data_IF_802355630137
#
_entry.id   IF_802355630137
#
_cell.length_a   1.000
_cell.length_b   1.000
_cell.length_c   1.000
_cell.angle_alpha   90.00
_cell.angle_beta   90.00
_cell.angle_gamma   90.00
#
_symmetry.space_group_name_H-M   'P 1'
#
loop_
_entity.id
_entity.type
_entity.pdbx_description
1 polymer ?
#
# COMPACT_ATOMS: atom_id res chain seq x y z
N UNK A 1 15.48 -10.53 -0.18
CA UNK A 1 15.21 -9.30 -0.28
C UNK A 1 13.19 -8.94 -1.08
N UNK A 2 12.70 -9.42 -2.08
CA UNK A 2 12.06 -9.17 -2.67
C UNK A 2 10.72 -10.50 -1.90
N UNK A 3 10.94 -11.19 -1.03
CA UNK A 3 9.70 -12.12 -0.38
C UNK A 3 8.97 -10.77 0.35
N UNK A 4 10.12 -9.85 1.28
CA UNK A 4 9.82 -9.19 2.23
C UNK A 4 8.75 -7.94 1.62
N UNK A 5 9.43 -7.78 0.13
CA UNK A 5 8.62 -6.69 -0.47
C UNK A 5 7.30 -6.85 -0.77
N UNK A 6 6.71 -8.18 -1.16
CA UNK A 6 6.05 -8.69 -1.54
C UNK A 6 4.92 -9.14 -0.46
N UNK A 7 5.25 -9.35 0.78
CA UNK A 7 4.60 -9.88 1.73
C UNK A 7 4.09 -8.25 2.11
N UNK A 8 4.76 -6.92 2.21
CA UNK A 8 4.87 -5.74 2.65
C UNK A 8 3.61 -5.04 1.35
N UNK A 9 3.61 -5.45 0.40
CA UNK A 9 2.28 -5.30 -0.71
C UNK A 9 1.03 -5.58 0.31
N UNK A 10 1.21 -7.11 0.01
CA UNK A 10 0.06 -7.89 0.22
C UNK A 10 -0.70 -7.14 1.51
N UNK A 11 0.08 -6.91 3.00
CA UNK A 11 -0.38 -6.16 4.02
C UNK A 11 -0.87 -4.67 3.71
N UNK A 12 -0.68 -4.00 2.65
CA UNK A 12 -0.99 -2.67 2.31
C UNK A 12 -2.18 -3.05 1.65
N UNK A 13 -2.39 -3.36 0.37
CA UNK A 13 -3.65 -3.73 -0.04
C UNK A 13 -5.03 -4.36 1.12
N UNK A 14 -4.56 -5.31 1.75
CA UNK A 14 -5.26 -5.98 3.41
C UNK A 14 -5.53 -4.49 4.35
N UNK A 15 -4.62 -3.77 4.58
CA UNK A 15 -4.75 -2.71 5.53
C UNK A 15 -5.85 -1.59 4.80
N UNK A 16 -5.70 -0.85 3.31
CA UNK A 16 -6.44 -0.41 2.46
C UNK A 16 -7.45 -1.46 2.51
N UNK A 17 -8.00 -2.13 2.31
CA UNK A 17 -9.14 -2.91 2.46
C UNK A 17 -9.82 -3.08 3.86
N UNK A 18 -9.39 -2.90 5.14
CA UNK A 18 -10.17 -2.60 6.16
C UNK A 18 -10.17 -1.30 6.51
N UNK A 19 -9.26 -0.33 5.86
CA UNK A 19 -9.73 1.15 5.58
C UNK A 19 -10.83 1.79 5.42
N UNK A 20 -11.09 1.18 3.90
CA UNK A 20 -12.46 1.04 3.21
C UNK A 20 -13.75 0.15 3.94
N UNK A 21 -13.51 -0.67 4.88
CA UNK A 21 -14.62 -1.19 5.15
C UNK A 21 -15.34 -0.63 6.09
N UNK A 22 -14.87 0.63 5.89
CA UNK A 22 -15.33 1.62 7.55
C UNK A 22 -16.32 2.73 6.74
N UNK A 23 -16.05 2.51 5.32
CA UNK A 23 -16.80 3.69 4.37
C UNK A 23 -17.86 3.09 3.88
N UNK A 24 -19.18 3.80 3.17
CA UNK A 24 -20.67 4.09 2.60
C UNK A 24 -20.21 3.25 1.31
N UNK A 25 -20.61 2.01 0.71
CA UNK A 25 -20.52 1.71 -0.78
C UNK A 25 -19.80 2.59 -1.84
N UNK A 26 -20.93 3.22 -1.50
CA UNK A 26 -20.59 4.36 -2.53
C UNK A 26 -19.42 5.22 -3.01
N UNK A 27 -18.91 5.55 -1.62
CA UNK A 27 -17.50 6.01 -1.24
C UNK A 27 -16.46 4.74 -1.75
N UNK A 28 -16.23 3.64 -1.39
CA UNK A 28 -15.41 2.46 -1.67
C UNK A 28 -15.39 2.43 -3.65
N UNK A 29 -16.99 2.55 -4.03
CA UNK A 29 -16.81 2.76 -5.75
C UNK A 29 -16.25 3.50 -6.36
N UNK A 30 -16.53 5.15 -5.31
CA UNK A 30 -16.07 6.21 -6.46
C UNK A 30 -14.29 5.48 -5.95
N UNK A 31 -13.60 5.56 -4.87
CA UNK A 31 -12.07 5.34 -4.83
C UNK A 31 -11.58 3.93 -5.26
N UNK A 32 -12.49 2.88 -6.05
CA UNK A 32 -12.02 1.61 -6.88
C UNK A 32 -12.04 2.58 -8.23
N UNK A 33 -12.96 2.98 -8.51
CA UNK A 33 -13.00 3.86 -10.24
C UNK A 33 -11.91 4.72 -10.13
N UNK A 34 -11.56 5.90 -9.18
CA UNK A 34 -10.13 6.36 -9.21
C UNK A 34 -9.29 5.34 -9.27
N UNK A 35 -8.79 4.44 -8.67
CA UNK A 35 -7.84 3.55 -8.73
C UNK A 35 -7.86 3.09 -10.20
N UNK A 36 -8.85 2.44 -10.22
CA UNK A 36 -8.71 1.76 -11.97
C UNK A 36 -8.38 2.39 -12.88
N UNK A 37 -8.73 4.16 -13.02
CA UNK A 37 -8.59 5.30 -14.00
C UNK A 37 -7.41 5.22 -13.98
N UNK A 38 -6.45 5.33 -12.53
CA UNK A 38 -4.68 5.72 -12.40
C UNK A 38 -4.24 4.25 -12.81
N UNK A 39 -4.83 3.04 -12.54
CA UNK A 39 -4.19 1.94 -13.59
C UNK A 39 -4.17 2.10 -14.80
N UNK A 40 -5.41 2.83 -15.44
CA UNK A 40 -5.63 2.37 -17.01
C UNK A 40 -4.52 3.93 -17.58
N UNK A 41 -4.45 4.80 -16.40
CA UNK A 41 -3.91 6.18 -17.25
C UNK A 41 -2.29 6.14 -16.79
N UNK A 42 -1.54 4.67 -16.11
CA UNK A 42 -0.10 5.18 -16.09
C UNK A 42 0.17 3.77 -17.06
N UNK A 43 -0.38 3.16 -17.65
CA UNK A 43 0.17 1.93 -18.74
C UNK A 43 1.50 2.29 -19.36
N UNK A 44 1.25 3.77 -19.85
CA UNK A 44 2.11 4.07 -21.19
C UNK A 44 3.64 4.14 -20.54
N UNK A 45 3.29 4.63 -18.62
CA UNK A 45 4.91 4.81 -18.19
C UNK A 45 5.05 3.33 -17.77
N UNK A 46 4.35 2.31 -17.21
CA UNK A 46 4.81 1.21 -17.18
C UNK A 46 5.34 0.18 -17.71
N UNK A 47 5.06 0.68 -19.30
CA UNK A 47 5.60 0.37 -20.75
C UNK A 47 7.24 0.52 -20.62
N UNK A 48 7.20 1.93 -20.10
CA UNK A 48 8.84 2.69 -20.13
C UNK A 48 9.55 1.85 -19.43
N UNK A 49 9.07 1.52 -18.22
CA UNK A 49 9.89 1.06 -17.46
C UNK A 49 10.57 -0.86 -17.53
N UNK A 50 11.70 -1.03 -17.43
CA UNK A 50 12.50 -2.12 -17.55
C UNK A 50 12.60 -3.15 -16.15
N UNK A 51 12.80 -4.08 -16.41
CA UNK A 51 12.57 -5.08 -15.17
C UNK A 51 14.00 -4.91 -14.50
N UNK A 52 15.05 -4.47 -15.22
CA UNK A 52 16.14 -4.05 -14.72
C UNK A 52 16.01 -2.89 -13.55
N UNK A 53 15.47 -1.84 -14.38
CA UNK A 53 15.35 -0.46 -13.40
C UNK A 53 14.41 -0.66 -12.27
N UNK A 54 12.83 -1.58 -12.36
CA UNK A 54 12.20 -1.97 -11.02
C UNK A 54 13.37 -2.29 -10.24
N UNK A 55 14.03 -3.59 -10.83
CA UNK A 55 14.78 -4.33 -9.65
C UNK A 55 15.86 -3.65 -9.22
N UNK A 56 16.25 -2.55 -9.90
CA UNK A 56 17.87 -1.38 -9.05
C UNK A 56 16.87 -0.17 -8.51
N UNK A 57 15.50 -0.05 -8.73
CA UNK A 57 15.11 0.77 -7.82
C UNK A 57 14.68 -0.10 -6.62
N UNK A 58 14.15 -1.16 -6.32
CA UNK A 58 14.39 -1.78 -5.42
C UNK A 58 15.41 -2.55 -4.41
N UNK A 59 16.57 -1.82 -4.79
CA UNK A 59 18.08 -2.23 -4.65
C UNK A 59 18.55 -0.67 -4.13
N UNK A 60 18.55 0.38 -4.53
CA UNK A 60 18.59 1.67 -4.19
C UNK A 60 18.35 1.93 -2.99
N UNK A 61 19.25 2.44 -1.81
CA UNK A 61 19.57 2.47 -0.51
C UNK A 61 18.25 3.85 -0.71
N UNK A 62 18.23 4.67 -1.48
CA UNK A 62 17.75 6.32 -1.30
C UNK A 62 16.41 6.27 -1.65
N UNK A 63 15.84 5.21 -2.72
CA UNK A 63 14.35 4.81 -2.99
C UNK A 63 14.01 4.07 -1.90
N UNK A 64 14.31 3.17 -1.55
CA UNK A 64 13.81 2.53 -0.13
C UNK A 64 13.78 3.06 0.89
N UNK A 65 14.84 4.27 1.23
CA UNK A 65 14.45 5.56 2.50
C UNK A 65 13.22 6.06 2.28
N UNK A 66 13.03 6.65 0.71
CA UNK A 66 12.05 7.26 0.23
C UNK A 66 10.62 6.93 0.79
N UNK A 67 10.53 5.26 0.37
CA UNK A 67 9.49 4.73 0.66
C UNK A 67 9.19 4.59 1.92
N UNK A 68 10.39 4.17 2.64
CA UNK A 68 9.78 3.89 4.29
C UNK A 68 9.51 5.28 4.50
N UNK A 69 9.63 6.46 4.26
CA UNK A 69 9.15 7.70 5.00
C UNK A 69 7.76 7.77 4.57
N UNK A 70 7.50 7.41 3.54
CA UNK A 70 5.82 7.33 3.29
C UNK A 70 5.01 6.85 3.79
N UNK A 71 5.75 5.30 3.96
CA UNK A 71 5.18 4.35 4.67
C UNK A 71 5.15 4.38 6.23
N UNK A 72 5.82 5.77 6.83
CA UNK A 72 5.73 5.52 8.43
C UNK A 72 4.95 6.59 8.75
N UNK A 73 4.92 7.79 7.26
CA UNK A 73 3.90 9.12 7.56
C UNK A 73 2.22 7.99 7.65
N UNK A 74 2.58 7.24 6.40
CA UNK A 74 0.91 6.55 6.28
C UNK A 74 0.34 6.09 7.40
N UNK A 75 1.49 5.26 7.94
CA UNK A 75 1.09 4.42 9.10
C UNK A 75 0.51 5.55 10.45
N UNK A 76 1.44 6.45 10.51
CA UNK A 76 1.10 7.55 11.44
C UNK A 76 -0.52 8.34 11.39
N UNK A 77 -0.78 8.22 9.62
CA UNK A 77 -2.36 8.70 9.56
C UNK A 77 -3.19 7.93 10.17
N UNK A 78 -3.11 6.69 9.77
CA UNK A 78 -3.81 5.07 10.30
C UNK A 78 -4.10 5.20 11.96
N UNK A 79 -2.91 5.66 12.68
CA UNK A 79 -2.60 5.42 13.99
C UNK A 79 -3.45 6.54 14.83
N UNK A 80 -3.44 7.92 13.71
CA UNK A 80 -4.64 9.25 13.90
C UNK A 80 -5.71 8.85 13.93
N UNK A 81 -5.82 7.98 12.62
CA UNK A 81 -7.35 7.32 12.27
C UNK A 81 -8.24 6.54 13.26
N UNK A 82 -7.36 5.47 13.98
CA UNK A 82 -7.92 4.52 15.14
C UNK A 82 -8.15 5.18 16.22
N UNK A 83 -7.37 6.31 16.91
CA UNK A 83 -7.53 6.79 18.03
C UNK A 83 -8.77 7.72 17.60
N UNK A 84 -9.20 8.73 16.40
CA UNK A 84 -9.93 9.37 16.15
C UNK A 84 -10.99 8.58 16.29
N UNK A 85 -11.28 7.22 16.10
CA UNK A 85 -12.64 6.68 15.88
C UNK A 85 -13.00 6.66 17.17
N UNK A 86 -12.17 5.78 18.22
CA UNK A 86 -12.35 5.47 19.64
C UNK A 86 -12.60 6.52 19.93
N UNK A 87 -11.98 7.91 20.22
CA UNK A 87 -12.59 8.69 20.53
C UNK A 87 -13.96 9.72 20.26
N UNK A 88 -14.32 9.18 19.34
CA UNK A 88 -15.79 9.37 18.78
C UNK A 88 -16.83 7.69 19.22
N UNK A 89 -16.61 6.86 19.88
CA UNK A 89 -16.71 6.03 20.45
C UNK A 89 -17.29 6.62 21.95
N UNK A 90 -16.25 7.12 22.69
CA UNK A 90 -16.68 7.65 23.79
C UNK A 90 -17.33 8.78 24.44
N UNK A 91 -17.51 9.26 23.19
CA UNK A 91 -18.33 10.27 23.14
C UNK A 91 -17.82 11.87 23.48
N UNK A 92 -16.70 12.13 23.40
CA UNK A 92 -16.27 13.20 23.30
C UNK A 92 -16.13 13.75 21.64
N UNK A 93 -16.46 15.35 21.35
CA UNK A 93 -16.64 15.87 20.22
C UNK A 93 -15.84 15.80 19.51
N UNK A 94 -16.19 14.99 18.16
CA UNK A 94 -15.49 14.92 16.82
C UNK A 94 -14.74 16.32 16.88
N UNK A 95 -12.92 16.14 16.97
CA UNK A 95 -12.18 17.31 16.21
C UNK A 95 -12.44 17.32 14.84
N UNK A 96 -12.58 18.46 14.25
CA UNK A 96 -12.63 18.46 12.71
C UNK A 96 -11.66 17.56 11.99
N UNK A 97 -10.45 17.56 12.59
CA UNK A 97 -9.29 16.26 12.21
C UNK A 97 -9.63 14.89 11.67
N UNK A 98 -10.35 14.44 13.00
CA UNK A 98 -11.14 13.39 12.77
C UNK A 98 -11.94 13.16 11.23
N UNK A 99 -12.92 13.82 11.25
CA UNK A 99 -13.49 14.06 9.84
C UNK A 99 -12.77 13.83 8.24
N UNK A 100 -11.43 14.55 8.67
CA UNK A 100 -10.58 14.72 7.68
C UNK A 100 -9.57 13.25 7.11
N UNK A 101 -9.75 12.87 8.45
CA UNK A 101 -8.22 11.57 8.48
C UNK A 101 -9.43 10.12 7.96
N UNK A 102 -10.92 10.29 8.59
CA UNK A 102 -12.09 9.43 8.11
C UNK A 102 -12.33 9.41 6.53
N UNK A 103 -12.03 10.74 5.81
CA UNK A 103 -11.70 10.51 4.50
C UNK A 103 -10.43 10.33 3.60
N UNK A 104 -9.58 10.42 4.62
CA UNK A 104 -8.86 10.22 3.50
C UNK A 104 -8.00 8.50 3.37
N UNK A 105 -8.07 8.28 1.86
CA UNK A 105 -7.71 6.81 1.71
C UNK A 105 -6.49 6.89 1.30
N UNK A 106 -6.55 5.44 1.71
CA UNK A 106 -5.04 4.81 1.57
C UNK A 106 -4.11 5.25 0.80
N UNK A 107 -2.97 6.18 0.18
CA UNK A 107 -2.30 6.37 -0.78
C UNK A 107 -1.69 5.07 -1.07
N UNK A 108 -1.15 4.51 -0.24
CA UNK A 108 0.30 3.62 -0.73
C UNK A 108 -0.46 2.30 -1.64
N UNK A 109 -1.62 2.42 -1.40
CA UNK A 109 -2.12 1.42 -2.75
C UNK A 109 -1.69 1.72 -4.43
N UNK A 110 -1.55 2.91 -4.80
CA UNK A 110 -1.21 3.91 -5.96
C UNK A 110 -0.07 3.20 -6.25
N UNK A 111 1.10 2.89 -5.30
CA UNK A 111 2.45 2.35 -5.57
C UNK A 111 2.57 1.30 -6.35
N UNK A 112 1.72 0.31 -5.52
CA UNK A 112 1.32 -1.44 -5.31
C UNK A 112 0.62 -1.31 -6.50
N UNK A 113 -0.57 -0.90 -6.83
CA UNK A 113 -0.86 -0.77 -8.49
C UNK A 113 -0.10 -0.91 -9.20
N UNK A 114 0.60 -0.22 -9.39
CA UNK A 114 1.84 0.89 -10.36
C UNK A 114 2.72 -0.68 -9.96
N UNK A 115 3.16 -1.15 -9.28
CA UNK A 115 4.35 -2.11 -9.30
C UNK A 115 3.34 -3.63 -10.16
N UNK A 116 2.36 -4.39 -9.47
CA UNK A 116 1.74 -5.15 -10.28
C UNK A 116 0.88 -4.45 -11.74
N UNK A 117 1.01 -3.28 -11.83
CA UNK A 117 0.77 -3.43 -13.87
C UNK A 117 2.27 -3.71 -14.34
N UNK A 118 2.74 -3.26 -13.83
CA UNK A 118 4.24 -3.24 -14.38
C UNK A 118 4.72 -4.74 -14.42
N UNK A 119 4.42 -5.62 -13.17
CA UNK A 119 4.52 -6.68 -13.22
C UNK A 119 3.82 -7.75 -14.22
N UNK A 120 2.24 -7.37 -14.11
CA UNK A 120 1.86 -7.89 -15.15
C UNK A 120 2.06 -7.46 -16.63
N UNK A 121 2.61 -6.61 -17.19
CA UNK A 121 2.70 -6.22 -18.36
C UNK A 121 4.08 -7.05 -19.05
N UNK A 122 5.13 -7.31 -18.11
CA UNK A 122 5.87 -8.37 -18.42
C UNK A 122 5.72 -9.85 -18.49
N UNK A 123 4.87 -10.12 -17.48
CA UNK A 123 4.83 -11.70 -16.98
C UNK A 123 3.98 -12.02 -18.54
N UNK A 124 3.25 -11.29 -19.30
CA UNK A 124 2.32 -11.97 -20.32
C UNK A 124 2.69 -11.33 -21.50
N UNK A 125 4.20 -11.88 -22.10
CA UNK A 125 4.59 -11.27 -23.19
C UNK A 125 3.18 -11.67 -24.60
N UNK A 126 3.10 -10.62 -25.38
CA UNK A 126 2.47 -11.53 -26.74
C UNK A 126 0.77 -10.86 -26.47
N UNK A 127 0.32 -10.66 -25.23
CA UNK A 127 -1.05 -9.74 -25.27
C UNK A 127 -0.56 -8.45 -25.30
N UNK A 128 -0.91 -7.65 -25.71
CA UNK A 128 -1.12 -5.96 -26.12
C UNK A 128 -1.61 -5.53 -24.90
N UNK A 129 0.10 -4.36 -24.24
CA UNK A 129 0.04 -3.93 -23.12
C UNK A 129 -1.38 -3.05 -23.26
N UNK A 130 -1.96 -2.46 -23.81
CA UNK A 130 -3.39 -1.77 -23.33
C UNK A 130 -4.58 -2.43 -23.14
N UNK A 131 -4.69 -3.91 -23.48
CA UNK A 131 -5.71 -4.76 -22.88
C UNK A 131 -5.28 -5.20 -21.59
N UNK A 132 -4.10 -5.50 -21.37
CA UNK A 132 -3.31 -6.14 -20.08
C UNK A 132 -3.67 -5.30 -19.22
N UNK A 133 -3.80 -3.81 -19.46
CA UNK A 133 -3.82 -2.50 -18.45
C UNK A 133 -4.99 -2.44 -18.36
N UNK A 134 -6.06 -2.39 -18.97
CA UNK A 134 -7.50 -2.02 -18.79
C UNK A 134 -8.21 -3.55 -18.82
N UNK A 135 -7.90 -4.71 -18.27
CA UNK A 135 -8.62 -6.18 -17.41
C UNK A 135 -7.82 -5.75 -16.49
N UNK A 136 -6.56 -5.13 -15.93
CA UNK A 136 -6.22 -5.41 -15.02
C UNK A 136 -6.80 -4.19 -14.18
N UNK A 137 -6.87 -2.54 -14.89
CA UNK A 137 -7.99 -1.73 -14.23
C UNK A 137 -9.50 -2.56 -13.94
N UNK A 138 -10.30 -3.65 -15.06
CA UNK A 138 -11.24 -3.80 -14.25
C UNK A 138 -11.34 -4.33 -13.22
N UNK A 139 -9.76 -5.56 -13.19
CA UNK A 139 -9.97 -6.31 -12.18
C UNK A 139 -10.03 -5.63 -10.52
N UNK A 140 -9.19 -4.39 -10.42
CA UNK A 140 -8.89 -3.81 -9.38
C UNK A 140 -10.32 -3.06 -8.96
N UNK A 141 -11.07 -2.27 -10.31
CA UNK A 141 -12.29 -1.71 -9.76
C UNK A 141 -13.55 -2.67 -9.12
N UNK A 142 -13.31 -4.21 -9.51
CA UNK A 142 -14.10 -5.10 -9.09
C UNK A 142 -13.61 -5.86 -7.59
N UNK A 143 -11.88 -5.62 -7.51
CA UNK A 143 -11.47 -6.71 -6.32
C UNK A 143 -11.28 -5.48 -4.91
N UNK A 144 -11.45 -4.30 -5.29
CA UNK A 144 -11.61 -3.28 -4.36
C UNK A 144 -12.58 -3.27 -3.28
N UNK A 145 -13.93 -3.42 -3.97
CA UNK A 145 -15.37 -3.34 -3.09
C UNK A 145 -15.43 -4.67 -2.99
N UNK A 146 -15.33 -5.65 -3.54
CA UNK A 146 -15.20 -6.77 -2.79
C UNK A 146 -14.36 -7.43 -1.53
N UNK A 147 -13.25 -7.14 -2.04
CA UNK A 147 -12.36 -7.12 -0.45
C UNK A 147 -12.86 -6.23 0.89
N UNK A 148 -13.39 -4.85 0.33
CA UNK A 148 -13.89 -3.91 1.44
C UNK A 148 -15.05 -5.06 2.26
N UNK A 149 -16.20 -5.18 1.33
CA UNK A 149 -17.03 -6.12 1.56
C UNK A 149 -16.72 -7.83 2.47
N UNK A 150 -15.84 -7.92 1.71
CA UNK A 150 -15.61 -9.33 2.61
C UNK A 150 -14.65 -9.00 4.10
N UNK A 151 -14.08 -8.04 4.30
CA UNK A 151 -13.73 -7.37 5.41
C UNK A 151 -14.47 -7.19 7.02
N UNK A 152 -15.69 -6.51 5.80
CA UNK A 152 -16.85 -6.38 7.25
C UNK A 152 -17.58 -7.47 6.98
N UNK A 153 -17.44 -8.69 6.41
CA UNK A 153 -18.30 -9.90 6.58
C UNK A 153 -17.68 -10.78 7.47
N UNK A 154 -15.94 -11.08 7.52
CA UNK A 154 -14.93 -11.90 8.32
C UNK A 154 -14.87 -10.73 9.95
N UNK A 155 -14.92 -9.40 9.84
CA UNK A 155 -15.35 -8.69 11.19
C UNK A 155 -16.10 -7.82 11.31
N UNK A 156 -17.52 -8.34 11.60
CA UNK A 156 -18.84 -7.53 11.68
C UNK A 156 -18.50 -6.85 12.51
N UNK A 157 -18.01 -6.96 13.61
CA UNK A 157 -17.67 -5.97 15.03
C UNK A 157 -16.72 -5.11 14.78
N UNK A 158 -17.08 -3.64 14.64
CA UNK A 158 -16.38 -2.33 14.16
C UNK A 158 -15.21 -2.00 15.43
N UNK A 159 -15.60 -2.24 16.04
CA UNK A 159 -14.42 -2.20 17.45
C UNK A 159 -13.43 -3.03 16.79
N UNK A 160 -13.26 -4.96 16.82
CA UNK A 160 -12.51 -5.68 16.79
C UNK A 160 -11.81 -5.41 15.91
N UNK A 161 -12.74 -4.62 14.04
CA UNK A 161 -12.24 -4.32 13.27
C UNK A 161 -10.95 -3.26 13.20
N UNK A 162 -11.50 -2.13 14.08
CA UNK A 162 -10.41 -1.28 14.01
C UNK A 162 -9.02 -1.67 14.71
N UNK A 163 -9.04 -2.64 15.77
CA UNK A 163 -8.07 -3.55 16.40
C UNK A 163 -7.00 -3.98 15.21
N UNK A 164 -8.00 -4.40 14.92
CA UNK A 164 -7.15 -5.36 13.51
C UNK A 164 -6.51 -4.77 12.63
N UNK A 165 -7.43 -3.52 12.19
CA UNK A 165 -6.66 -2.61 11.44
C UNK A 165 -5.09 -2.13 11.98
N UNK A 166 -5.38 -1.40 13.33
CA UNK A 166 -4.23 -1.10 13.96
C UNK A 166 -3.05 -1.68 13.65
N UNK A 167 -3.42 -2.91 14.69
CA UNK A 167 -2.31 -4.09 14.16
C UNK A 167 -1.77 -4.47 13.01
N UNK A 168 -2.75 -4.45 12.19
CA UNK A 168 -1.64 -4.84 10.29
C UNK A 168 -0.94 -3.16 10.13
N UNK A 169 -1.65 -2.05 10.62
CA UNK A 169 -1.28 -0.63 9.84
C UNK A 169 0.63 -0.57 11.07
N UNK A 170 0.65 -1.34 11.99
CA UNK A 170 2.00 -1.42 12.80
C UNK A 170 2.61 -2.14 12.41
N UNK A 171 2.66 -3.30 11.63
CA UNK A 171 3.17 -4.29 11.18
C UNK A 171 4.00 -3.86 9.99
N UNK A 172 3.03 -3.48 8.92
CA UNK A 172 3.39 -2.84 8.08
C UNK A 172 4.00 -1.33 8.35
N UNK A 173 4.43 -0.60 9.29
CA UNK A 173 5.46 0.31 9.90
C UNK A 173 6.53 -0.47 10.60
N UNK A 174 6.26 -1.54 10.67
CA UNK A 174 7.79 -2.56 11.03
C UNK A 174 8.17 -3.24 9.89
N UNK A 175 7.94 -3.59 8.79
CA UNK A 175 7.96 -4.16 7.91
C UNK A 175 8.66 -3.13 6.47
N UNK A 176 8.16 -2.27 6.97
CA UNK A 176 8.72 -0.43 5.95
C UNK A 176 10.18 -0.39 6.31
N UNK A 177 10.15 -0.43 7.90
CA UNK A 177 11.18 -0.10 8.53
C UNK A 177 12.80 -0.89 8.18
N UNK A 178 12.01 -2.51 8.60
CA UNK A 178 13.20 -3.61 8.22
C UNK A 178 13.66 -3.57 6.87
N UNK A 179 12.98 -3.07 5.33
CA UNK A 179 13.20 -2.78 4.10
C UNK A 179 14.62 -1.73 4.28
N UNK A 180 14.17 -0.66 5.17
CA UNK A 180 15.36 0.33 5.01
C UNK A 180 16.83 -0.04 6.09
N UNK A 181 16.59 -1.01 6.66
CA UNK A 181 17.75 -1.27 7.98
C UNK A 181 18.51 -2.81 6.90
N UNK A 182 17.59 -3.55 6.42
CA UNK A 182 18.72 -4.53 5.49
C UNK A 182 19.58 -3.69 4.43
N UNK A 183 18.46 -2.38 3.75
CA UNK A 183 19.62 -1.75 3.04
C UNK A 183 21.41 -1.35 3.51
N UNK A 184 20.86 -0.74 4.82
CA UNK A 184 22.14 -0.28 5.24
C UNK A 184 23.55 -1.53 5.76
N UNK A 185 22.52 -2.37 6.48
CA UNK A 185 24.03 -3.72 7.06
C UNK A 185 24.21 -4.38 5.65
N UNK A 186 23.89 -4.56 4.64
CA UNK A 186 25.06 -4.86 3.16
C UNK A 186 25.99 -3.25 2.97
N UNK A 187 25.47 -2.19 3.16
CA UNK A 187 26.32 -1.03 2.44
C UNK A 187 28.04 -1.67 3.91
N UNK A 188 27.11 -1.69 5.24
CA UNK A 188 28.66 -1.34 6.10
C UNK A 188 29.17 -2.78 6.28
N UNK A 189 29.15 -3.74 5.55
CA UNK A 189 29.47 -5.02 5.43
C UNK A 189 30.97 -4.68 4.05
N UNK A 190 30.38 -3.88 3.30
CA UNK A 190 31.51 -3.44 2.48
C UNK A 190 32.55 -2.72 2.35
N UNK A 191 32.30 -1.74 3.20
CA UNK A 191 33.01 -0.54 3.57
C UNK A 191 34.29 -0.76 5.08
N UNK A 192 33.95 -2.21 5.16
CA UNK A 192 35.46 -3.12 6.28
C UNK A 192 36.45 -2.58 5.37
N UNK A 193 37.76 -1.88 6.11
CA UNK A 193 38.50 -1.57 5.49
C UNK A 193 39.31 -2.88 5.59
N UNK A 194 39.98 -3.61 4.41
CA UNK A 194 40.96 -4.88 4.51
C UNK A 194 41.75 -4.12 5.52
N UNK A 195 41.73 -5.00 6.38
CA UNK A 195 43.06 -4.76 7.32
C UNK A 195 44.66 -4.87 6.21
N UNK A 196 45.31 -3.83 6.38
CA UNK A 196 46.35 -3.82 5.84
C UNK A 196 47.54 -4.66 6.31
N UNK A 197 48.09 -5.41 5.98
CA UNK A 197 49.55 -6.05 6.01
C UNK A 197 50.72 -4.98 6.66
#
# INVERSE_FOLDING_TARGET
MELIIHILMLFIVINCSFKLSFWKLWQTVIYSLIAGLFVAGTWQYAILQSKTQIADYLQNTEALQNMAIIITLESALCFGYCVAFLRGIYGKKNLWWAELLRWYPSLLLFPVLFYYLTEAIFRLPGVDFSVTAWSLAGIVVIAIPLLSRLMKYLVPEDDLRLEVHFLVSLFICILGLLTTVNGKTTCLLYTSPSPRD
#
